data_IF_703878381531
#
_entry.id   IF_703878381531
#
_cell.length_a   1.000
_cell.length_b   1.000
_cell.length_c   1.000
_cell.angle_alpha   90.00
_cell.angle_beta   90.00
_cell.angle_gamma   90.00
#
_symmetry.space_group_name_H-M   'P 1'
#
loop_
_entity.id
_entity.type
_entity.pdbx_description
1 polymer ?
#
# COMPACT_ATOMS: atom_id res chain seq x y z
N UNK A 1 -16.84 -15.45 -7.50
CA UNK A 1 -16.17 -15.90 -6.63
C UNK A 1 -15.56 -15.29 -5.54
N UNK A 2 -16.21 -15.13 -4.16
CA UNK A 2 -16.00 -14.67 -3.35
C UNK A 2 -13.77 -14.16 -3.27
N UNK A 3 -12.83 -13.04 -3.67
CA UNK A 3 -12.37 -12.98 -3.53
C UNK A 3 -11.80 -12.66 -2.15
N UNK A 4 -11.24 -13.79 -1.37
CA UNK A 4 -11.10 -13.43 -0.06
C UNK A 4 -9.54 -12.58 0.02
N UNK A 5 -9.23 -11.82 0.54
CA UNK A 5 -8.06 -10.84 1.09
C UNK A 5 -6.98 -11.90 1.44
N UNK A 6 -5.87 -12.01 1.52
CA UNK A 6 -4.81 -12.88 1.55
C UNK A 6 -4.14 -11.82 2.74
N UNK A 7 -4.06 -12.48 3.81
CA UNK A 7 -3.61 -11.91 5.00
C UNK A 7 -1.82 -13.04 4.80
N UNK A 8 -0.48 -12.92 5.46
CA UNK A 8 0.53 -13.91 5.46
C UNK A 8 0.83 -13.57 7.26
N UNK A 9 0.55 -14.81 7.70
CA UNK A 9 0.94 -14.99 9.20
C UNK A 9 2.57 -14.92 9.15
N UNK A 10 3.44 -14.47 10.15
CA UNK A 10 4.95 -14.77 10.70
C UNK A 10 5.06 -15.06 11.82
N UNK A 11 5.05 -16.31 12.46
CA UNK A 11 5.32 -16.77 14.25
C UNK A 11 5.96 -17.65 13.93
N UNK A 12 6.86 -17.94 14.50
CA UNK A 12 7.91 -19.31 14.80
C UNK A 12 7.45 -20.18 15.55
N UNK A 13 6.16 -19.78 16.63
CA UNK A 13 5.23 -21.11 16.91
C UNK A 13 4.14 -21.52 16.12
N UNK A 14 3.85 -22.79 15.53
CA UNK A 14 3.07 -23.42 15.02
C UNK A 14 1.66 -23.26 15.93
N UNK A 15 1.72 -23.22 17.04
CA UNK A 15 0.96 -23.17 18.34
C UNK A 15 -0.44 -21.82 17.75
N UNK A 16 0.73 -20.68 17.57
CA UNK A 16 0.09 -19.34 17.43
C UNK A 16 -0.44 -19.07 15.66
N UNK A 17 0.65 -19.70 14.98
CA UNK A 17 0.01 -19.98 12.99
C UNK A 17 -1.81 -20.58 13.30
N UNK A 18 -1.94 -22.00 13.83
CA UNK A 18 -2.75 -22.66 13.95
C UNK A 18 -4.05 -22.05 14.29
N UNK A 19 -3.65 -21.14 15.80
CA UNK A 19 -5.19 -20.62 16.76
C UNK A 19 -5.11 -19.32 15.49
N UNK A 20 -4.16 -18.58 15.16
CA UNK A 20 -4.61 -17.41 14.29
C UNK A 20 -5.58 -17.86 12.68
N UNK A 21 -4.76 -18.91 12.12
CA UNK A 21 -5.76 -19.26 11.35
C UNK A 21 -6.92 -19.77 11.40
N UNK A 22 -7.42 -20.59 12.40
CA UNK A 22 -8.86 -20.79 13.01
C UNK A 22 -9.53 -19.64 13.28
N UNK A 23 -8.76 -18.82 13.36
CA UNK A 23 -9.77 -17.11 14.04
C UNK A 23 -10.24 -16.54 12.48
N UNK A 24 -8.99 -16.48 11.49
CA UNK A 24 -9.44 -15.37 10.37
C UNK A 24 -9.86 -16.64 9.34
N UNK A 25 -9.75 -17.50 9.07
CA UNK A 25 -9.67 -18.37 7.82
C UNK A 25 -10.98 -18.41 7.41
N UNK A 26 -11.91 -18.37 8.06
CA UNK A 26 -13.40 -18.00 7.64
C UNK A 26 -13.64 -17.00 7.06
N UNK A 27 -12.97 -16.14 7.45
CA UNK A 27 -13.31 -15.13 6.39
C UNK A 27 -12.79 -13.97 5.16
N UNK A 28 -10.82 -14.79 5.78
CA UNK A 28 -9.58 -14.54 4.88
C UNK A 28 -8.98 -15.82 4.40
N UNK A 29 -8.56 -15.23 2.96
CA UNK A 29 -6.91 -16.79 3.07
C UNK A 29 -5.35 -16.29 3.79
N UNK A 30 -5.50 -17.46 4.26
CA UNK A 30 -4.44 -17.48 5.03
C UNK A 30 -3.31 -17.97 4.55
N UNK A 31 -1.90 -17.38 4.54
CA UNK A 31 -0.28 -17.80 4.17
C UNK A 31 0.58 -17.53 5.77
N UNK A 32 0.35 -18.97 5.81
CA UNK A 32 1.81 -18.72 6.98
C UNK A 32 2.97 -19.21 7.23
N UNK A 33 3.88 -18.37 7.52
CA UNK A 33 5.49 -18.95 7.73
C UNK A 33 6.09 -18.81 9.14
N UNK A 34 7.01 -19.49 9.10
CA UNK A 34 7.63 -19.77 10.41
C UNK A 34 8.81 -19.07 10.85
N UNK A 35 9.26 -18.01 10.12
CA UNK A 35 10.35 -17.08 10.42
C UNK A 35 10.54 -16.07 9.31
N UNK A 36 11.22 -15.18 9.56
CA UNK A 36 10.76 -13.50 8.97
C UNK A 36 11.38 -13.85 7.63
N UNK A 37 12.88 -14.54 7.19
CA UNK A 37 13.47 -15.13 5.80
C UNK A 37 12.14 -15.93 4.89
N UNK A 38 11.20 -16.92 5.31
CA UNK A 38 10.18 -17.18 4.95
C UNK A 38 9.11 -16.19 4.56
N UNK A 39 9.17 -15.43 5.11
CA UNK A 39 7.83 -14.28 5.15
C UNK A 39 8.11 -13.43 3.45
N UNK A 40 9.77 -12.94 3.69
CA UNK A 40 10.29 -12.04 2.28
C UNK A 40 10.12 -13.25 0.87
N UNK A 41 10.85 -14.41 1.07
CA UNK A 41 10.25 -15.42 0.03
C UNK A 41 8.71 -15.51 -0.13
N UNK A 42 8.22 -15.34 0.23
CA UNK A 42 6.97 -15.34 -0.06
C UNK A 42 6.59 -13.78 -0.61
N UNK A 43 6.44 -12.85 0.35
CA UNK A 43 6.39 -11.55 -0.13
C UNK A 43 7.30 -11.55 -1.80
N UNK A 44 7.91 -11.78 -2.05
CA UNK A 44 8.72 -11.48 -3.47
C UNK A 44 7.40 -11.88 -4.84
N UNK A 45 7.00 -13.02 -4.24
CA UNK A 45 5.93 -13.77 -5.20
C UNK A 45 4.46 -13.14 -5.27
N UNK A 46 4.29 -13.08 -3.93
CA UNK A 46 2.66 -12.66 -3.79
C UNK A 46 2.54 -11.28 -2.69
N UNK A 47 1.62 -10.53 -3.12
CA UNK A 47 1.00 -9.18 -2.21
C UNK A 47 0.24 -9.13 -1.24
N UNK A 48 0.42 -9.99 -0.12
CA UNK A 48 -0.27 -9.93 1.17
C UNK A 48 -0.85 -8.43 1.46
N UNK A 49 -2.52 -8.41 1.68
CA UNK A 49 -3.42 -6.98 1.89
C UNK A 49 -3.11 -6.85 3.37
N UNK A 50 -2.33 -7.64 4.37
CA UNK A 50 -1.83 -7.20 5.50
C UNK A 50 -0.65 -8.29 6.00
N UNK A 51 0.01 -7.85 6.88
CA UNK A 51 1.24 -9.06 7.51
C UNK A 51 0.50 -9.12 9.42
N UNK A 52 0.66 -10.29 9.64
CA UNK A 52 0.61 -10.26 10.92
C UNK A 52 1.86 -10.64 11.16
N UNK A 53 2.96 -9.83 12.22
CA UNK A 53 4.18 -10.81 12.23
C UNK A 53 4.54 -10.66 14.28
N UNK A 54 5.01 -11.91 14.28
CA UNK A 54 5.57 -12.13 15.56
C UNK A 54 6.83 -11.27 16.14
N UNK A 55 6.88 -10.54 16.92
CA UNK A 55 8.09 -9.82 17.54
C UNK A 55 9.21 -10.39 17.73
N UNK A 56 8.90 -11.79 18.09
CA UNK A 56 9.97 -12.75 19.09
C UNK A 56 10.00 -13.71 18.17
N UNK A 57 11.08 -13.93 17.08
CA UNK A 57 11.63 -14.89 16.30
C UNK A 57 12.71 -15.53 16.11
N UNK A 58 13.57 -16.27 16.29
CA UNK A 58 15.13 -17.15 16.13
C UNK A 58 15.66 -16.51 14.90
N UNK A 59 16.63 -16.04 14.91
CA UNK A 59 17.60 -15.82 13.49
C UNK A 59 17.68 -14.11 13.23
N UNK A 60 16.15 -14.04 12.57
CA UNK A 60 15.63 -12.84 12.37
C UNK A 60 14.15 -12.60 13.29
N UNK A 61 14.38 -11.11 13.85
CA UNK A 61 13.21 -10.83 14.69
C UNK A 61 12.05 -9.96 13.78
N UNK A 62 11.18 -9.72 14.60
CA UNK A 62 9.91 -9.15 13.94
C UNK A 62 10.56 -7.61 13.33
N UNK A 63 11.24 -6.38 14.39
CA UNK A 63 11.72 -5.89 13.71
C UNK A 63 12.65 -5.70 12.43
N UNK A 64 13.81 -6.66 12.13
CA UNK A 64 14.60 -6.71 11.22
C UNK A 64 13.82 -7.48 10.10
N UNK A 65 12.82 -7.98 10.49
CA UNK A 65 11.68 -8.94 9.28
C UNK A 65 10.99 -7.49 8.79
N UNK A 66 10.26 -6.89 9.64
CA UNK A 66 9.65 -5.38 8.99
C UNK A 66 10.62 -4.16 8.35
N UNK A 67 11.52 -4.05 8.69
CA UNK A 67 12.33 -3.42 8.21
C UNK A 67 12.76 -3.59 6.40
N UNK A 68 12.87 -5.23 6.83
CA UNK A 68 13.27 -5.63 4.96
C UNK A 68 11.86 -5.51 4.54
N UNK A 69 10.88 -5.70 4.39
CA UNK A 69 9.59 -5.95 4.07
C UNK A 69 9.52 -4.33 3.75
N UNK A 70 9.39 -3.56 4.39
CA UNK A 70 9.61 -2.08 4.18
C UNK A 70 10.66 -1.60 3.12
N UNK A 71 11.93 -2.59 2.73
CA UNK A 71 12.66 -1.96 1.83
C UNK A 71 12.31 -2.60 0.40
N UNK A 72 11.08 -3.69 0.56
CA UNK A 72 10.71 -4.31 -0.64
C UNK A 72 9.96 -2.87 -1.66
N UNK A 73 10.43 -3.03 -2.73
CA UNK A 73 9.26 -2.71 -3.81
C UNK A 73 8.12 -2.88 -3.32
N UNK A 74 6.75 -1.42 -3.04
CA UNK A 74 5.40 -1.36 -2.46
C UNK A 74 5.39 -1.80 -1.18
N UNK A 75 6.52 -2.68 -0.33
CA UNK A 75 6.42 -3.15 0.72
C UNK A 75 6.24 -1.89 2.08
N UNK A 76 6.33 -0.99 1.79
CA UNK A 76 6.10 0.46 2.38
C UNK A 76 4.21 0.50 2.82
N UNK A 77 3.58 -0.30 1.36
CA UNK A 77 2.32 0.25 1.35
C UNK A 77 1.78 -0.85 1.63
N UNK A 78 1.99 -1.88 2.21
CA UNK A 78 1.88 -2.97 3.31
C UNK A 78 1.61 -3.03 4.94
N UNK A 79 0.42 -2.61 4.90
CA UNK A 79 -0.17 -2.94 6.46
C UNK A 79 0.80 -3.96 7.48
N UNK A 80 1.50 -3.53 8.16
CA UNK A 80 2.00 -5.20 9.32
C UNK A 80 1.41 -4.39 10.95
N UNK A 81 1.29 -5.51 11.33
CA UNK A 81 0.94 -5.84 12.97
C UNK A 81 1.24 -6.41 13.60
N UNK A 82 2.02 -5.98 14.61
CA UNK A 82 2.94 -7.25 15.27
C UNK A 82 2.20 -7.63 16.16
N UNK A 83 2.40 -9.08 16.30
CA UNK A 83 2.18 -10.02 17.68
C UNK A 83 3.01 -9.77 18.55
N UNK A 84 2.65 -9.07 19.63
CA UNK A 84 3.45 -9.10 21.10
C UNK A 84 2.94 -10.28 21.96
N UNK A 85 4.13 -10.55 23.05
CA UNK A 85 4.03 -10.88 24.26
C UNK A 85 3.33 -10.29 25.31
N UNK A 86 2.35 -10.78 26.24
CA UNK A 86 0.99 -9.96 27.09
C UNK A 86 2.36 -9.21 28.18
N UNK A 87 1.77 -8.23 28.35
CA UNK A 87 2.22 -6.87 29.14
C UNK A 87 3.62 -6.50 28.96
N UNK A 88 4.18 -6.21 27.84
CA UNK A 88 5.51 -5.77 27.25
C UNK A 88 5.56 -4.45 26.43
N UNK A 89 4.56 -3.07 27.40
CA UNK A 89 4.82 -1.92 27.09
C UNK A 89 5.72 -0.92 26.34
N UNK A 90 6.86 -1.69 26.77
CA UNK A 90 8.21 -1.34 25.92
C UNK A 90 8.20 -1.68 24.98
N UNK A 91 7.94 -2.78 24.31
CA UNK A 91 7.68 -3.66 22.51
C UNK A 91 6.36 -2.98 22.31
N UNK A 92 5.60 -2.96 22.88
CA UNK A 92 4.18 -1.72 22.32
C UNK A 92 4.58 -0.49 21.91
N UNK A 93 5.69 0.09 22.55
CA UNK A 93 6.44 1.64 22.35
C UNK A 93 6.87 1.68 20.75
N UNK A 94 7.56 0.15 21.28
CA UNK A 94 8.60 0.52 19.95
C UNK A 94 8.06 -0.36 18.52
N UNK A 95 6.89 -0.67 19.00
CA UNK A 95 5.95 -1.45 17.21
C UNK A 95 5.41 -0.06 16.62
N UNK A 96 5.11 1.01 17.57
CA UNK A 96 5.09 2.24 16.52
C UNK A 96 5.76 3.31 16.64
N UNK A 97 6.69 3.63 17.29
CA UNK A 97 7.75 4.04 16.67
C UNK A 97 8.25 3.10 15.56
N UNK A 98 8.44 2.02 15.02
CA UNK A 98 8.87 1.82 14.20
C UNK A 98 8.28 2.11 12.75
N UNK A 99 6.73 2.33 13.01
CA UNK A 99 5.43 2.92 11.95
C UNK A 99 4.96 1.65 12.01
N UNK A 100 4.26 0.73 12.73
CA UNK A 100 3.99 -0.49 12.16
C UNK A 100 2.17 -0.09 12.14
N UNK A 101 1.43 -0.48 11.81
CA UNK A 101 0.14 -0.05 11.54
C UNK A 101 -0.70 -0.30 13.03
N UNK A 102 -0.10 -1.76 13.66
CA UNK A 102 -0.87 -1.72 14.85
C UNK A 102 -0.14 -2.93 15.61
N UNK A 103 -0.59 -2.99 16.67
CA UNK A 103 -0.29 -4.66 17.61
C UNK A 103 -1.15 -4.96 18.23
N UNK A 104 -0.90 -6.66 18.54
CA UNK A 104 -1.81 -7.33 18.94
C UNK A 104 -1.25 -8.13 19.91
N UNK A 105 -1.68 -8.13 21.42
CA UNK A 105 -1.03 -9.19 22.31
C UNK A 105 -1.46 -10.50 22.36
N UNK A 106 -0.70 -11.34 22.63
CA UNK A 106 -0.62 -13.09 22.33
C UNK A 106 -1.06 -12.88 24.06
N UNK A 107 -1.68 -14.14 24.81
CA UNK A 107 -2.57 -15.05 23.93
C UNK A 107 -4.01 -14.27 22.66
N UNK A 108 -3.92 -14.63 21.53
CA UNK A 108 -4.86 -13.76 20.93
C UNK A 108 -6.44 -14.02 21.61
N UNK A 109 -7.32 -12.99 21.86
CA UNK A 109 -8.47 -12.78 21.86
C UNK A 109 -9.27 -12.97 20.34
N UNK A 110 -9.95 -13.44 20.07
CA UNK A 110 -10.33 -13.90 18.81
C UNK A 110 -11.12 -12.73 18.06
N UNK A 111 -12.11 -11.87 18.89
CA UNK A 111 -12.90 -10.92 18.57
C UNK A 111 -12.33 -9.63 18.70
N UNK A 112 -11.07 -9.75 19.04
CA UNK A 112 -9.91 -8.35 19.26
C UNK A 112 -9.41 -8.87 17.57
N UNK A 113 -8.44 -9.63 17.87
CA UNK A 113 -7.88 -9.78 16.35
C UNK A 113 -8.53 -9.29 15.32
N UNK A 114 -10.02 -10.12 14.97
CA UNK A 114 -10.78 -10.01 13.79
C UNK A 114 -11.09 -8.30 13.54
N UNK A 115 -11.38 -8.10 14.77
CA UNK A 115 -11.67 -6.90 14.87
C UNK A 115 -10.97 -5.81 14.14
N UNK A 116 -9.49 -6.07 14.36
CA UNK A 116 -8.18 -5.28 14.07
C UNK A 116 -8.06 -5.27 12.85
N UNK A 117 -8.03 -6.79 12.41
CA UNK A 117 -7.47 -7.09 11.11
C UNK A 117 -8.90 -5.91 10.29
N UNK A 118 -9.91 -6.29 10.92
CA UNK A 118 -11.02 -5.65 9.70
C UNK A 118 -10.97 -4.49 9.45
N UNK A 119 -10.87 -3.85 10.73
CA UNK A 119 -11.03 -2.19 10.44
C UNK A 119 -9.41 -1.94 9.62
N UNK A 120 -8.19 -2.32 9.87
CA UNK A 120 -7.23 -2.11 9.24
C UNK A 120 -7.31 -2.09 7.81
N UNK A 121 -8.03 -3.16 7.63
CA UNK A 121 -8.12 -3.76 5.89
C UNK A 121 -9.24 -2.50 5.34
N UNK A 122 -10.38 -2.19 6.13
CA UNK A 122 -11.40 -1.15 5.65
C UNK A 122 -10.72 0.05 5.17
N UNK A 123 -9.71 0.02 6.62
CA UNK A 123 -9.18 1.98 6.05
C UNK A 123 -7.73 1.79 4.66
N UNK A 124 -7.13 0.63 4.95
CA UNK A 124 -6.56 0.07 3.88
C UNK A 124 -7.53 0.50 2.00
N UNK A 125 -8.78 -0.07 2.04
CA UNK A 125 -9.38 0.17 0.99
C UNK A 125 -10.25 1.85 0.63
N UNK A 126 -10.26 2.71 1.55
CA UNK A 126 -10.60 3.59 1.49
C UNK A 126 -9.36 4.40 1.56
N UNK A 127 -8.27 4.29 1.80
CA UNK A 127 -7.09 5.02 0.93
C UNK A 127 -6.92 4.76 -0.20
N UNK A 128 -6.83 3.83 -0.72
CA UNK A 128 -6.70 2.99 -1.84
C UNK A 128 -7.93 3.54 -2.94
N UNK A 129 -8.55 3.70 -2.62
CA UNK A 129 -10.32 4.43 -3.49
C UNK A 129 -10.01 6.20 -3.29
N UNK A 130 -9.72 6.86 -2.37
CA UNK A 130 -8.97 8.00 -2.30
C UNK A 130 -8.08 8.19 -3.30
N UNK A 131 -7.09 7.48 -3.58
CA UNK A 131 -5.73 7.99 -4.37
C UNK A 131 -6.48 7.13 -5.96
N UNK A 132 -7.25 6.78 -6.08
CA UNK A 132 -7.73 6.48 -7.25
C UNK A 132 -8.33 7.74 -7.93
N UNK A 133 -9.45 7.82 -6.86
CA UNK A 133 -10.19 9.30 -6.97
C UNK A 133 -9.64 10.53 -6.98
N UNK A 134 -8.64 10.78 -6.53
CA UNK A 134 -7.98 12.03 -6.97
C UNK A 134 -7.18 12.05 -7.92
N UNK A 135 -5.83 10.61 -8.29
CA UNK A 135 -5.43 10.22 -9.52
C UNK A 135 -6.63 10.57 -10.57
N UNK A 136 -7.59 10.14 -10.61
CA UNK A 136 -9.21 10.49 -11.65
C UNK A 136 -9.43 11.96 -11.86
N UNK A 137 -9.42 12.55 -11.08
CA UNK A 137 -9.56 13.99 -10.90
C UNK A 137 -8.41 14.90 -11.61
N UNK A 138 -7.39 14.47 -11.08
CA UNK A 138 -6.26 15.20 -11.40
C UNK A 138 -6.13 15.52 -13.04
N UNK A 139 -6.33 13.77 -13.87
CA UNK A 139 -6.16 13.67 -15.13
C UNK A 139 -7.63 14.72 -15.87
N UNK A 140 -8.48 14.31 -15.17
CA UNK A 140 -9.56 15.34 -15.84
C UNK A 140 -9.05 16.70 -15.65
N UNK A 141 -8.72 16.91 -14.75
CA UNK A 141 -8.54 18.86 -14.83
C UNK A 141 -7.22 19.11 -16.30
N UNK A 142 -6.35 18.29 -15.79
CA UNK A 142 -5.23 18.18 -16.88
C UNK A 142 -5.61 17.88 -18.23
N UNK A 143 -6.46 17.39 -18.76
CA UNK A 143 -7.35 17.38 -20.04
C UNK A 143 -8.04 18.68 -20.05
N UNK A 144 -9.12 18.95 -18.93
CA UNK A 144 -10.29 20.26 -19.62
C UNK A 144 -9.08 21.42 -19.36
N UNK A 145 -7.92 21.71 -19.10
CA UNK A 145 -7.14 22.31 -19.25
C UNK A 145 -6.32 22.37 -20.37
N UNK A 146 -5.93 21.39 -21.06
CA UNK A 146 -5.61 21.52 -22.64
C UNK A 146 -6.46 21.89 -23.55
N UNK A 147 -7.91 21.57 -23.38
CA UNK A 147 -9.20 21.95 -24.13
C UNK A 147 -9.05 23.09 -23.96
N UNK A 148 -9.28 23.84 -22.97
CA UNK A 148 -9.44 25.41 -22.68
C UNK A 148 -8.55 26.17 -23.12
N UNK A 149 -7.05 25.66 -23.25
CA UNK A 149 -6.05 25.92 -24.31
C UNK A 149 -5.84 25.95 -25.32
N UNK A 150 -6.34 25.08 -26.27
CA UNK A 150 -6.92 24.84 -27.59
C UNK A 150 -7.90 25.69 -28.12
N UNK A 151 -8.79 25.61 -27.09
CA UNK A 151 -10.07 26.31 -27.35
C UNK A 151 -9.27 28.23 -27.86
N UNK A 152 -8.77 28.27 -26.64
CA UNK A 152 -8.64 29.93 -26.63
C UNK A 152 -7.04 30.10 -28.02
N UNK A 153 -6.86 29.12 -27.93
CA UNK A 153 -5.56 29.37 -29.06
C UNK A 153 -6.55 29.16 -30.32
N UNK A 154 -7.45 28.68 -30.83
CA UNK A 154 -8.06 28.45 -31.78
C UNK A 154 -8.73 29.94 -32.37
N UNK A 155 -9.06 30.35 -31.00
CA UNK A 155 -10.05 31.52 -30.88
C UNK A 155 -8.94 33.02 -31.26
N UNK A 156 -7.56 32.74 -30.85
CA UNK A 156 -6.72 33.58 -31.14
C UNK A 156 -6.43 33.61 -32.88
N UNK A 157 -6.05 32.42 -33.13
CA UNK A 157 -6.43 32.35 -34.59
C UNK A 157 -7.10 33.12 -35.76
N UNK A 158 -8.47 32.68 -35.46
CA UNK A 158 -9.40 32.93 -36.41
C UNK A 158 -9.64 34.69 -36.25
N UNK A 159 -8.83 35.13 -35.21
CA UNK A 159 -9.13 36.81 -35.36
C UNK A 159 -7.68 37.31 -36.00
N UNK A 160 -6.81 36.50 -36.18
CA UNK A 160 -5.66 37.04 -36.52
C UNK A 160 -5.57 36.81 -38.54
N UNK A 161 -6.38 36.03 -38.69
CA UNK A 161 -6.03 35.69 -40.10
C UNK A 161 -5.00 34.69 -40.61
N UNK A 162 -3.69 34.66 -39.60
CA UNK A 162 -2.69 33.80 -40.02
C UNK A 162 -3.02 32.32 -40.00
N UNK A 163 -2.44 31.42 -40.56
CA UNK A 163 -2.46 30.06 -40.46
C UNK A 163 -2.37 29.20 -39.33
N UNK A 164 -3.59 28.58 -39.23
CA UNK A 164 -3.71 27.60 -38.07
C UNK A 164 -2.37 26.44 -37.91
N UNK A 165 -1.37 26.14 -38.49
CA UNK A 165 -0.24 25.77 -38.89
C UNK A 165 0.36 26.31 -37.17
N UNK A 166 0.52 27.27 -37.09
CA UNK A 166 1.71 28.00 -36.36
C UNK A 166 1.46 27.75 -35.10
N UNK A 167 0.07 27.85 -34.86
CA UNK A 167 -0.06 28.02 -33.11
C UNK A 167 0.28 26.17 -32.53
N UNK A 168 -0.47 25.41 -33.87
CA UNK A 168 -0.47 23.92 -33.55
C UNK A 168 1.15 23.39 -33.05
N UNK A 169 1.61 24.18 -34.15
CA UNK A 169 3.42 23.83 -33.78
C UNK A 169 3.80 24.08 -32.64
N UNK A 170 3.84 25.39 -32.53
CA UNK A 170 4.35 26.53 -31.51
C UNK A 170 3.71 25.22 -30.35
N UNK A 171 2.29 24.95 -29.77
CA UNK A 171 2.14 23.87 -28.87
C UNK A 171 3.14 22.49 -28.95
N UNK A 172 3.34 21.92 -29.88
CA UNK A 172 3.80 20.87 -30.15
C UNK A 172 5.42 21.22 -29.57
N UNK A 173 6.09 22.16 -30.31
CA UNK A 173 7.45 22.28 -29.36
C UNK A 173 7.24 22.73 -27.87
N UNK A 174 6.27 23.25 -27.60
CA UNK A 174 6.69 23.40 -25.82
C UNK A 174 6.29 22.35 -24.85
N UNK A 175 5.49 21.38 -25.55
CA UNK A 175 5.41 20.21 -25.36
C UNK A 175 6.28 19.10 -25.26
N UNK A 176 7.13 19.62 -26.41
CA UNK A 176 8.43 18.53 -26.60
C UNK A 176 9.37 18.86 -25.70
N UNK A 177 9.74 20.25 -25.39
CA UNK A 177 10.88 20.74 -24.38
C UNK A 177 10.52 20.64 -22.65
N UNK A 178 8.92 21.05 -22.26
CA UNK A 178 8.18 20.43 -20.99
C UNK A 178 9.07 18.97 -21.11
N UNK A 179 8.63 17.90 -21.87
CA UNK A 179 8.88 16.39 -21.73
C UNK A 179 10.02 15.96 -21.11
N UNK A 180 11.11 17.48 -22.47
CA UNK A 180 12.70 17.16 -22.39
C UNK A 180 13.10 17.67 -20.78
N UNK A 181 12.47 18.23 -20.56
CA UNK A 181 12.96 19.15 -19.16
C UNK A 181 12.82 18.42 -17.64
N UNK A 182 11.71 18.08 -18.09
CA UNK A 182 11.17 16.30 -17.01
C UNK A 182 11.87 15.55 -16.64
N UNK A 183 13.00 15.35 -17.66
CA UNK A 183 13.62 14.31 -17.68
C UNK A 183 14.88 14.16 -17.43
N UNK A 184 15.54 15.19 -17.10
CA UNK A 184 16.80 15.53 -16.19
C UNK A 184 16.72 16.32 -14.86
#
# INVERSE_FOLDING_TARGET
MDYKELILLVDDDIGNLKRAQNILGSEYRISATTSGKMALSVLSKVTPQLVLLDVNMPEMDGFETFEAIKALDGGSSIPVVFLTGDGDADTETRCFEAGATDFVAKPFVPQVLISRVKRILENKHYQNNLEEMVSSQVDTITRIQNEVITGIANLIESRDGSTGLHVKNTQNYVRILTKELRRR
#
